data_IF_443996772238
#
_entry.id   IF_443996772238
#
_cell.length_a   1.000
_cell.length_b   1.000
_cell.length_c   1.000
_cell.angle_alpha   90.00
_cell.angle_beta   90.00
_cell.angle_gamma   90.00
#
_symmetry.space_group_name_H-M   'P 1'
#
loop_
_entity.id
_entity.type
_entity.pdbx_description
1 polymer ?
#
# COMPACT_ATOMS: atom_id res chain seq x y z
N UNK A 1 -7.39 -21.40 -1.78
CA UNK A 1 -8.66 -20.36 -2.49
C UNK A 1 -7.44 -18.93 -2.93
N UNK A 2 -6.61 -19.36 -3.90
CA UNK A 2 -5.82 -18.37 -4.74
C UNK A 2 -6.65 -17.28 -6.02
N UNK A 3 -7.72 -16.65 -5.44
CA UNK A 3 -8.81 -16.48 -5.94
C UNK A 3 -8.43 -14.65 -5.85
N UNK A 4 -7.20 -14.02 -5.01
CA UNK A 4 -6.94 -13.01 -5.02
C UNK A 4 -5.74 -12.68 -6.64
N UNK A 5 -6.25 -13.43 -7.28
CA UNK A 5 -5.33 -12.77 -8.86
C UNK A 5 -6.14 -11.78 -9.38
N UNK A 6 -4.54 -10.75 -9.74
CA UNK A 6 -4.16 -9.42 -9.65
C UNK A 6 -4.89 -8.97 -10.65
N UNK A 7 -5.45 -9.79 -11.07
CA UNK A 7 -6.17 -9.62 -12.72
C UNK A 7 -7.33 -8.67 -13.10
N UNK A 8 -8.30 -7.79 -11.98
CA UNK A 8 -8.93 -6.32 -12.09
C UNK A 8 -8.38 -5.73 -10.32
N UNK A 9 -7.27 -5.51 -10.34
CA UNK A 9 -7.32 -4.47 -9.00
C UNK A 9 -8.11 -3.05 -9.15
N UNK A 10 -9.06 -2.82 -9.41
CA UNK A 10 -9.87 -1.43 -8.93
C UNK A 10 -10.21 -1.98 -7.07
N UNK A 11 -9.44 -1.97 -6.34
CA UNK A 11 -9.78 -2.33 -4.95
C UNK A 11 -10.61 -1.19 -4.56
N UNK A 12 -11.81 -1.76 -4.12
CA UNK A 12 -12.24 -0.09 -2.88
C UNK A 12 -11.19 -0.08 -1.96
N UNK A 13 -10.50 0.87 -1.61
CA UNK A 13 -9.97 0.76 -0.50
C UNK A 13 -10.71 2.10 0.02
N UNK A 14 -10.27 1.73 1.93
CA UNK A 14 -11.18 3.34 2.37
C UNK A 14 -10.01 4.25 2.31
N UNK A 15 -10.44 5.38 1.81
CA UNK A 15 -9.14 6.43 1.86
C UNK A 15 -8.89 6.39 3.34
N UNK A 16 -9.61 6.75 4.36
CA UNK A 16 -9.17 6.77 5.56
C UNK A 16 -7.34 5.44 5.37
N UNK A 17 -7.60 4.77 5.36
CA UNK A 17 -6.66 3.84 5.83
C UNK A 17 -5.40 4.07 4.58
N UNK A 18 -5.26 4.93 3.38
CA UNK A 18 -3.93 5.60 2.75
C UNK A 18 -3.76 6.03 3.61
N UNK A 19 -4.96 7.23 3.70
CA UNK A 19 -4.16 8.71 4.04
C UNK A 19 -3.51 7.61 6.01
N UNK A 20 -3.90 7.20 6.51
CA UNK A 20 -2.99 7.16 7.81
C UNK A 20 -1.83 6.27 7.97
N UNK A 21 -1.60 5.74 6.72
CA UNK A 21 -0.75 4.68 6.29
C UNK A 21 0.33 5.63 5.98
N UNK A 22 0.23 6.89 4.57
CA UNK A 22 1.24 8.50 4.17
C UNK A 22 1.08 8.88 5.38
N UNK A 23 0.59 9.67 6.26
CA UNK A 23 0.87 9.99 7.13
C UNK A 23 1.82 9.72 8.81
N UNK A 24 1.72 8.62 8.74
CA UNK A 24 2.48 7.21 9.19
C UNK A 24 4.40 7.23 8.94
N UNK A 25 4.23 7.50 7.20
CA UNK A 25 5.37 7.66 6.99
C UNK A 25 6.09 9.25 7.03
N UNK A 26 5.39 9.70 7.42
CA UNK A 26 5.58 11.46 7.99
C UNK A 26 5.35 12.31 6.77
N UNK A 27 4.61 12.16 5.92
CA UNK A 27 4.31 12.74 4.62
C UNK A 27 3.20 12.80 4.63
N UNK A 28 2.69 14.19 3.63
CA UNK A 28 1.34 14.68 3.03
C UNK A 28 1.22 13.61 1.81
N UNK A 29 -0.43 13.65 1.39
CA UNK A 29 -1.14 13.40 0.44
C UNK A 29 -0.32 14.01 -0.83
N UNK A 30 -0.44 14.75 -0.70
CA UNK A 30 0.58 16.18 -1.57
C UNK A 30 2.06 15.31 -1.84
N UNK A 31 2.67 15.32 -1.01
CA UNK A 31 4.23 14.85 -0.88
C UNK A 31 4.40 13.03 -1.56
N UNK A 32 3.32 12.42 -1.18
CA UNK A 32 3.12 11.51 -1.67
C UNK A 32 2.86 11.22 -3.82
N UNK A 33 1.95 12.27 -3.87
CA UNK A 33 2.09 12.56 -5.41
C UNK A 33 2.91 12.64 -6.09
N UNK A 34 3.92 13.68 -5.29
CA UNK A 34 5.10 14.24 -6.21
C UNK A 34 6.08 13.46 -5.76
N UNK A 35 6.22 12.08 -4.72
CA UNK A 35 7.29 11.35 -4.63
C UNK A 35 7.06 10.35 -5.85
N UNK A 36 5.73 9.72 -5.91
CA UNK A 36 5.41 9.07 -7.36
C UNK A 36 5.45 9.69 -8.88
N UNK A 37 5.79 10.91 -8.85
CA UNK A 37 6.04 11.47 -9.76
C UNK A 37 4.77 11.86 -10.53
N UNK A 38 3.45 12.02 -10.38
CA UNK A 38 2.37 12.27 -10.19
C UNK A 38 2.33 13.96 -10.56
N UNK A 39 1.41 14.04 -11.88
CA UNK A 39 1.66 15.55 -12.32
C UNK A 39 0.07 16.15 -11.67
N UNK A 40 -0.56 15.06 -11.34
CA UNK A 40 -1.84 15.93 -10.55
C UNK A 40 -2.16 14.96 -8.92
N UNK A 41 -1.97 15.61 -8.24
CA UNK A 41 -2.08 15.36 -6.53
C UNK A 41 -3.43 14.12 -6.89
N UNK A 42 -4.72 15.33 -7.23
CA UNK A 42 -5.70 14.51 -7.50
C UNK A 42 -6.13 13.30 -7.64
N UNK A 43 -5.21 12.48 -8.40
CA UNK A 43 -5.53 11.01 -8.27
C UNK A 43 -5.31 10.74 -6.85
N UNK A 44 -4.17 10.25 -6.07
CA UNK A 44 -3.76 10.50 -4.92
C UNK A 44 -5.53 10.93 -3.63
N UNK A 45 -5.59 12.32 -3.82
CA UNK A 45 -6.85 12.81 -3.20
C UNK A 45 -8.33 12.09 -3.43
N UNK A 46 -8.65 11.40 -4.40
CA UNK A 46 -9.61 10.90 -5.09
C UNK A 46 -9.97 10.15 -4.67
N UNK A 47 -8.57 8.95 -4.49
CA UNK A 47 -8.40 7.94 -3.46
C UNK A 47 -8.38 7.88 -2.59
N UNK A 48 -8.32 8.88 -1.91
CA UNK A 48 -8.15 9.19 -0.19
C UNK A 48 -9.42 9.50 0.28
N UNK A 49 -10.42 10.28 -0.54
CA UNK A 49 -11.72 10.58 -0.34
C UNK A 49 -12.91 9.27 -0.93
N UNK A 50 -12.42 7.87 -0.94
CA UNK A 50 -13.76 7.00 -1.27
C UNK A 50 -14.02 7.69 -3.05
N UNK A 51 -13.14 8.39 -3.78
CA UNK A 51 -14.29 8.45 -5.00
C UNK A 51 -13.54 7.73 -6.73
N UNK A 52 -12.46 7.09 -5.76
CA UNK A 52 -11.93 5.98 -6.86
C UNK A 52 -11.60 5.00 -6.64
N UNK A 53 -11.13 4.15 -7.16
CA UNK A 53 -10.98 2.45 -6.90
C UNK A 53 -9.03 2.72 -7.61
N UNK A 54 -8.57 1.99 -6.09
CA UNK A 54 -7.20 2.47 -6.55
C UNK A 54 -6.39 1.07 -7.81
N UNK A 55 -5.86 1.35 -8.29
CA UNK A 55 -4.79 0.26 -9.78
C UNK A 55 -3.32 -0.17 -9.56
N UNK A 56 -3.47 -1.31 -9.85
CA UNK A 56 -2.10 -1.82 -9.37
C UNK A 56 -0.76 -0.80 -9.45
N UNK A 57 -0.85 0.07 -10.75
CA UNK A 57 0.08 0.70 -10.57
C UNK A 57 0.52 1.76 -9.83
N UNK A 58 -0.36 2.35 -9.14
CA UNK A 58 -0.61 3.09 -8.25
C UNK A 58 -0.20 2.69 -6.51
N UNK A 59 -0.40 1.00 -6.26
CA UNK A 59 0.12 0.71 -5.57
C UNK A 59 1.69 0.00 -5.77
N UNK A 60 1.80 0.23 -6.59
CA UNK A 60 3.60 -0.47 -7.16
C UNK A 60 3.87 0.71 -6.58
N UNK A 61 3.56 1.89 -7.05
CA UNK A 61 4.70 3.27 -6.79
C UNK A 61 4.72 3.57 -5.38
N UNK A 62 3.07 3.65 -4.76
CA UNK A 62 3.65 3.63 -3.02
C UNK A 62 4.54 2.47 -2.51
N UNK A 63 4.75 1.20 -2.88
CA UNK A 63 5.56 0.54 -1.98
C UNK A 63 7.07 0.88 -2.79
N UNK A 64 7.18 1.68 -3.77
CA UNK A 64 8.69 1.78 -4.41
C UNK A 64 8.84 2.90 -3.41
N UNK A 65 7.89 4.16 -3.19
CA UNK A 65 8.61 5.34 -2.36
C UNK A 65 8.43 5.53 -0.75
N UNK A 66 7.33 4.02 -0.79
CA UNK A 66 7.90 4.22 1.23
C UNK A 66 8.11 2.64 1.27
N UNK A 67 9.01 2.13 1.36
CA UNK A 67 9.38 0.67 1.35
C UNK A 67 8.70 0.20 3.24
N UNK A 68 8.61 0.63 3.53
CA UNK A 68 7.86 0.27 5.15
C UNK A 68 6.43 0.37 5.12
N UNK A 69 5.78 1.15 3.78
CA UNK A 69 4.53 1.17 4.10
C UNK A 69 3.68 -0.19 3.84
N UNK A 70 2.47 -0.55 5.01
CA UNK A 70 1.80 -1.78 4.25
C UNK A 70 0.35 -1.34 3.09
N UNK A 71 0.96 -1.98 2.43
CA UNK A 71 -0.15 -2.38 1.43
C UNK A 71 -1.33 -3.56 1.41
N UNK A 72 -1.17 -4.23 2.42
CA UNK A 72 -2.03 -5.02 2.91
C UNK A 72 -3.25 -4.55 3.83
N UNK A 73 -2.44 -3.51 5.23
CA UNK A 73 -3.28 -2.34 5.71
C UNK A 73 -4.12 -1.61 4.80
N UNK A 74 -3.53 -0.98 3.78
CA UNK A 74 -4.05 -0.17 2.74
C UNK A 74 -5.43 -0.57 2.26
N UNK A 75 -4.93 -2.04 1.58
CA UNK A 75 -6.26 -2.69 1.05
C UNK A 75 -7.47 -4.09 1.92
N UNK A 76 -7.01 -3.75 2.78
CA UNK A 76 -8.21 -4.39 3.82
C UNK A 76 -7.99 -4.19 5.17
N UNK A 77 -7.82 -2.87 6.14
CA UNK A 77 -7.63 -2.43 6.92
C UNK A 77 -6.98 -3.18 7.96
N UNK A 78 -6.24 -4.64 7.84
CA UNK A 78 -5.60 -5.40 9.00
C UNK A 78 -4.32 -5.30 8.89
N UNK A 79 -3.55 -4.91 10.43
CA UNK A 79 -2.21 -4.69 10.77
C UNK A 79 -2.11 -3.74 11.06
N UNK A 80 -0.84 -3.29 10.80
CA UNK A 80 -0.18 -1.74 11.08
C UNK A 80 -0.05 -1.09 9.83
N UNK A 81 -0.44 0.06 9.68
CA UNK A 81 -0.19 1.41 8.32
C UNK A 81 1.07 1.01 7.71
N UNK A 82 1.89 1.19 8.93
CA UNK A 82 3.63 0.98 8.35
C UNK A 82 4.13 -0.19 9.63
N UNK A 83 5.43 -0.60 8.67
CA UNK A 83 6.02 -1.63 8.62
C UNK A 83 7.51 -1.04 9.86
N UNK A 84 8.11 -1.74 10.73
CA UNK A 84 9.54 -1.55 11.23
C UNK A 84 10.53 -2.75 10.63
N UNK A 85 10.73 -1.92 9.70
CA UNK A 85 12.53 -2.42 8.84
C UNK A 85 13.52 -2.59 9.71
N UNK A 86 13.44 -2.95 11.27
CA UNK A 86 14.50 -2.82 11.90
C UNK A 86 14.38 -4.27 13.02
N UNK A 87 15.00 -4.75 12.31
CA UNK A 87 15.29 -6.20 13.41
C UNK A 87 14.80 -6.73 13.98
N UNK A 88 13.55 -7.35 14.31
CA UNK A 88 13.80 -8.54 14.80
C UNK A 88 11.91 -9.06 14.44
N UNK A 89 12.31 -9.72 13.91
CA UNK A 89 11.06 -10.28 13.29
C UNK A 89 10.41 -11.87 14.71
N UNK A 90 10.93 -11.90 15.45
CA UNK A 90 10.74 -12.89 16.48
C UNK A 90 9.62 -12.26 17.54
N UNK A 91 9.82 -10.64 17.27
CA UNK A 91 8.98 -9.91 18.30
C UNK A 91 7.92 -9.80 18.00
N UNK A 92 7.03 -9.71 16.87
CA UNK A 92 6.40 -9.51 16.05
C UNK A 92 4.80 -10.56 16.91
N UNK A 93 3.96 -10.22 16.90
CA UNK A 93 2.57 -11.15 16.91
C UNK A 93 2.30 -11.69 15.79
N UNK A 94 1.68 -13.19 16.02
CA UNK A 94 1.56 -13.83 14.68
C UNK A 94 0.57 -13.11 14.23
N UNK A 95 -0.54 -12.22 14.29
CA UNK A 95 -1.17 -11.43 13.45
C UNK A 95 -0.36 -10.51 12.55
N UNK A 96 1.22 -9.71 13.18
CA UNK A 96 1.55 -8.76 12.69
C UNK A 96 2.77 -9.70 11.78
N UNK A 97 2.84 -10.74 12.18
CA UNK A 97 4.16 -11.65 10.93
C UNK A 97 3.46 -12.07 9.93
N UNK A 98 1.36 -12.22 10.14
CA UNK A 98 1.07 -12.70 8.75
C UNK A 98 0.72 -11.44 8.03
N UNK A 99 0.79 -9.93 8.52
CA UNK A 99 0.49 -9.03 7.66
C UNK A 99 1.50 -8.77 6.85
N UNK A 100 2.83 -8.79 7.50
CA UNK A 100 3.78 -8.77 6.85
C UNK A 100 4.16 -9.49 5.67
N UNK A 101 3.74 -10.79 6.25
CA UNK A 101 4.09 -11.95 4.73
C UNK A 101 2.80 -11.57 3.83
N UNK A 102 1.83 -11.30 3.81
CA UNK A 102 0.85 -10.87 3.12
C UNK A 102 1.53 -9.71 2.25
N UNK A 103 1.69 -8.91 2.85
CA UNK A 103 2.26 -7.47 2.41
C UNK A 103 3.29 -7.27 1.54
N UNK A 104 4.53 -8.48 1.95
CA UNK A 104 5.21 -9.16 0.63
C UNK A 104 4.67 -9.96 -0.21
N UNK A 105 4.01 -10.18 -0.27
CA UNK A 105 3.37 -11.23 -1.72
C UNK A 105 2.50 -10.47 -2.56
N UNK A 106 1.98 -9.32 -1.97
CA UNK A 106 1.37 -8.29 -2.83
C UNK A 106 2.36 -7.60 -3.44
N UNK A 107 3.62 -6.73 -2.38
CA UNK A 107 4.56 -5.97 -3.48
C UNK A 107 5.25 -7.04 -4.31
N UNK A 108 5.36 -8.61 -4.02
CA UNK A 108 6.50 -9.17 -4.94
C UNK A 108 5.37 -9.83 -6.27
N UNK A 109 4.15 -9.53 -6.34
CA UNK A 109 3.13 -10.00 -7.67
C UNK A 109 3.23 -8.25 -8.15
N UNK A 110 3.33 -7.10 -7.19
CA UNK A 110 2.79 -5.71 -8.13
C UNK A 110 4.68 -5.56 -8.75
N UNK A 111 5.61 -6.35 -8.37
CA UNK A 111 6.86 -6.29 -9.09
C UNK A 111 6.96 -6.73 -11.08
N UNK A 112 6.25 -8.43 -10.62
CA UNK A 112 6.32 -9.20 -12.02
C UNK A 112 5.30 -8.16 -12.75
N UNK A 113 4.81 -7.36 -12.49
CA UNK A 113 4.10 -6.50 -13.64
C UNK A 113 4.73 -5.55 -14.52
N UNK A 114 5.47 -4.93 -13.47
CA UNK A 114 5.93 -3.69 -13.74
C UNK A 114 7.02 -4.40 -14.74
N UNK A 115 7.68 -5.33 -15.20
CA UNK A 115 8.91 -5.86 -15.69
C UNK A 115 8.18 -6.55 -17.08
N UNK A 116 6.99 -6.14 -17.52
CA UNK A 116 6.39 -6.73 -19.05
C UNK A 116 5.62 -5.53 -19.46
#
# INVERSE_FOLDING_TARGET
MTKLLVMAIEAEIKGQWLREAIELQGDTLKECASKMGLSYPTTVYNHANDVSYMGAKLLAGLAQVYPSINLHYILTGVGLPKLSLGSDFSSLTDDARTAYEANKRIVDHLKAFDDL
#
